data_IF_196439403861
#
_entry.id   IF_196439403861
#
_cell.length_a   1.000
_cell.length_b   1.000
_cell.length_c   1.000
_cell.angle_alpha   90.00
_cell.angle_beta   90.00
_cell.angle_gamma   90.00
#
_symmetry.space_group_name_H-M   'P 1'
#
loop_
_entity.id
_entity.type
_entity.pdbx_description
1 polymer ?
#
# COMPACT_ATOMS: atom_id res chain seq x y z
N UNK A 1 0.41 58.42 37.63
CA UNK A 1 -0.05 57.32 37.10
C UNK A 1 -1.16 56.87 37.68
N UNK A 2 -2.01 56.48 36.13
CA UNK A 2 -2.95 55.95 36.31
C UNK A 2 -3.45 54.94 36.34
N UNK A 3 -3.98 54.53 37.92
CA UNK A 3 -4.38 52.97 38.28
C UNK A 3 -5.84 52.45 38.30
N UNK A 4 -5.53 50.95 37.40
CA UNK A 4 -6.97 50.38 36.62
C UNK A 4 -7.95 50.60 37.80
N UNK A 5 -9.28 50.74 36.81
CA UNK A 5 -10.13 50.66 37.81
C UNK A 5 -10.91 49.03 38.26
N UNK A 6 -11.51 49.04 39.29
CA UNK A 6 -11.86 47.85 39.72
C UNK A 6 -13.26 47.11 38.82
N UNK A 7 -13.93 48.10 37.94
CA UNK A 7 -14.74 47.72 36.89
C UNK A 7 -14.17 47.37 35.66
N UNK A 8 -12.81 47.87 35.62
CA UNK A 8 -12.25 47.62 34.09
C UNK A 8 -11.62 46.23 34.29
N UNK A 9 -11.11 45.38 36.03
CA UNK A 9 -10.68 44.55 36.06
C UNK A 9 -11.94 43.29 36.08
N UNK A 10 -13.07 43.77 36.53
CA UNK A 10 -14.30 42.52 36.73
C UNK A 10 -14.58 42.35 34.64
N UNK A 11 -14.37 43.67 34.03
CA UNK A 11 -14.95 43.39 32.68
C UNK A 11 -13.75 42.46 32.16
N UNK A 12 -12.78 42.55 32.19
CA UNK A 12 -11.54 41.82 31.43
C UNK A 12 -11.47 40.48 32.39
N UNK A 13 -12.04 40.05 33.82
CA UNK A 13 -12.48 38.59 34.09
C UNK A 13 -13.29 38.12 32.89
N UNK A 14 -14.21 38.79 33.12
CA UNK A 14 -15.70 38.27 32.56
C UNK A 14 -15.07 37.84 31.09
N UNK A 15 -14.84 38.87 30.35
CA UNK A 15 -14.16 38.37 28.69
C UNK A 15 -13.17 37.58 28.98
N UNK A 16 -12.54 37.01 29.44
CA UNK A 16 -11.17 36.17 29.55
C UNK A 16 -11.89 35.00 30.13
N UNK A 17 -12.83 35.00 31.32
CA UNK A 17 -13.67 33.23 31.51
C UNK A 17 -14.38 32.81 30.06
N UNK A 18 -15.24 33.59 29.40
CA UNK A 18 -15.80 33.27 28.12
C UNK A 18 -14.64 32.84 26.74
N UNK A 19 -13.76 33.54 26.84
CA UNK A 19 -12.69 33.41 26.26
C UNK A 19 -12.38 31.64 26.05
N UNK A 20 -11.77 31.58 27.33
CA UNK A 20 -11.26 30.04 27.91
C UNK A 20 -11.91 29.06 27.94
N UNK A 21 -13.37 29.71 28.42
CA UNK A 21 -14.57 28.44 27.91
C UNK A 21 -14.56 28.02 26.43
N UNK A 22 -15.07 29.07 25.72
CA UNK A 22 -14.95 28.56 24.38
C UNK A 22 -13.60 27.75 23.85
N UNK A 23 -12.26 28.09 24.38
CA UNK A 23 -11.10 27.54 23.72
C UNK A 23 -10.81 26.30 24.11
N UNK A 24 -11.47 25.79 25.83
CA UNK A 24 -11.30 24.91 26.47
C UNK A 24 -12.35 23.87 25.70
N UNK A 25 -13.37 24.03 24.88
CA UNK A 25 -14.35 23.18 24.06
C UNK A 25 -13.87 22.91 22.70
N UNK A 26 -13.29 23.88 22.04
CA UNK A 26 -12.85 24.08 20.76
C UNK A 26 -11.78 23.71 20.02
N UNK A 27 -11.06 23.77 21.28
CA UNK A 27 -9.44 22.94 20.65
C UNK A 27 -9.49 21.36 20.75
N UNK A 28 -9.88 20.36 21.63
CA UNK A 28 -10.25 19.04 22.08
C UNK A 28 -11.31 18.28 20.40
N UNK A 29 -12.10 19.48 20.27
CA UNK A 29 -13.10 19.19 18.99
C UNK A 29 -11.97 19.17 17.74
N UNK A 30 -11.42 20.11 17.52
CA UNK A 30 -10.33 20.27 16.04
C UNK A 30 -9.38 19.31 16.60
N UNK A 31 -8.73 19.19 17.55
CA UNK A 31 -7.92 18.06 17.62
C UNK A 31 -8.09 16.47 17.37
N UNK A 32 -9.47 16.23 17.47
CA UNK A 32 -9.87 15.02 17.25
C UNK A 32 -10.21 14.82 15.79
N UNK A 33 -10.48 15.75 14.93
CA UNK A 33 -10.97 15.92 13.54
C UNK A 33 -9.24 16.33 12.61
N UNK A 34 -8.29 16.85 13.54
CA UNK A 34 -7.09 16.55 12.73
C UNK A 34 -6.58 14.72 12.84
N UNK A 35 -6.43 14.40 13.95
CA UNK A 35 -6.27 13.14 14.43
C UNK A 35 -6.64 12.27 13.10
N UNK A 36 -7.98 11.93 13.23
CA UNK A 36 -8.95 11.26 12.24
C UNK A 36 -8.59 11.68 10.98
N UNK A 37 -8.24 12.51 10.24
CA UNK A 37 -7.63 12.89 9.49
C UNK A 37 -6.71 12.46 9.03
N UNK A 38 -5.63 12.67 9.84
CA UNK A 38 -4.26 11.77 9.89
C UNK A 38 -4.46 10.48 9.35
N UNK A 39 -4.94 9.70 10.00
CA UNK A 39 -5.21 8.54 10.15
C UNK A 39 -6.00 7.47 8.84
N UNK A 40 -6.51 8.51 7.92
CA UNK A 40 -7.13 8.15 7.36
C UNK A 40 -6.09 8.29 5.99
N UNK A 41 -5.35 9.64 6.08
CA UNK A 41 -4.36 9.59 4.80
C UNK A 41 -2.94 8.37 5.18
N UNK A 42 -2.32 8.27 6.48
CA UNK A 42 -1.93 7.14 6.66
C UNK A 42 -2.02 6.01 6.46
N UNK A 43 -3.47 5.52 6.22
CA UNK A 43 -3.87 4.57 5.90
C UNK A 43 -3.94 4.67 4.24
N UNK A 44 -4.43 5.70 3.33
CA UNK A 44 -4.15 5.75 2.07
C UNK A 44 -2.37 5.53 1.78
N UNK A 45 -1.60 6.38 2.30
CA UNK A 45 -0.35 6.06 2.08
C UNK A 45 0.12 4.98 1.85
N UNK A 46 0.01 3.56 3.03
CA UNK A 46 0.41 2.63 3.41
C UNK A 46 -0.11 1.73 2.32
N UNK A 47 -1.20 2.03 1.43
CA UNK A 47 -2.13 1.19 0.87
C UNK A 47 -1.16 1.89 -0.75
N UNK A 48 -1.27 2.66 -0.90
CA UNK A 48 -0.55 3.38 -1.96
C UNK A 48 1.30 3.05 -2.23
N UNK A 49 1.62 2.62 -1.06
CA UNK A 49 2.94 1.95 -1.06
C UNK A 49 3.60 0.59 -1.75
N UNK A 50 2.08 0.08 -1.21
CA UNK A 50 2.51 -1.35 -1.08
C UNK A 50 1.54 -1.65 -2.85
N UNK A 51 0.61 -0.98 -3.25
CA UNK A 51 0.41 -0.47 -4.58
C UNK A 51 1.53 -0.25 -5.72
N UNK A 52 2.33 0.57 -5.32
CA UNK A 52 3.47 1.11 -6.13
C UNK A 52 4.64 -0.23 -6.89
N UNK A 53 5.07 -0.42 -5.11
CA UNK A 53 5.69 -2.21 -4.71
C UNK A 53 5.23 -2.80 -5.66
N UNK A 54 3.99 -3.48 -5.81
CA UNK A 54 3.80 -4.28 -7.00
C UNK A 54 3.73 -3.67 -8.19
N UNK A 55 3.38 -2.65 -8.69
CA UNK A 55 3.65 -2.13 -10.08
C UNK A 55 4.58 -2.09 -10.48
N UNK A 56 5.97 -2.19 -9.60
CA UNK A 56 7.42 -1.89 -9.84
C UNK A 56 7.74 -3.05 -10.46
N UNK A 57 6.84 -4.43 -9.50
CA UNK A 57 7.40 -5.48 -10.58
C UNK A 57 6.99 -5.65 -11.33
N UNK A 58 5.68 -5.29 -11.34
CA UNK A 58 4.71 -6.11 -12.54
C UNK A 58 5.62 -5.25 -13.84
N UNK A 59 6.29 -4.08 -13.49
CA UNK A 59 6.76 -3.28 -14.82
C UNK A 59 8.12 -4.56 -14.87
N UNK A 60 8.65 -4.92 -14.67
CA UNK A 60 10.07 -5.65 -14.67
C UNK A 60 9.64 -7.26 -15.42
N UNK A 61 8.57 -8.03 -15.14
CA UNK A 61 8.20 -8.64 -15.62
C UNK A 61 8.79 -9.29 -16.82
N UNK A 62 9.26 -10.40 -17.28
CA UNK A 62 9.72 -10.46 -18.27
C UNK A 62 10.82 -9.82 -19.00
N UNK A 63 11.48 -9.28 -18.63
CA UNK A 63 12.75 -8.76 -18.23
C UNK A 63 14.09 -9.92 -18.72
N UNK A 64 14.38 -10.00 -19.44
CA UNK A 64 15.76 -11.14 -19.97
C UNK A 64 16.85 -10.37 -20.70
N UNK A 65 17.77 -10.47 -19.97
CA UNK A 65 19.40 -9.63 -20.37
C UNK A 65 20.03 -10.32 -22.10
N UNK A 66 19.46 -11.63 -22.17
CA UNK A 66 19.91 -12.68 -22.68
C UNK A 66 19.07 -13.54 -23.16
N UNK A 67 19.03 -14.91 -23.96
CA UNK A 67 18.05 -15.95 -24.56
C UNK A 67 17.74 -17.32 -23.21
N UNK A 68 17.93 -17.43 -22.30
CA UNK A 68 17.98 -18.43 -21.46
C UNK A 68 16.71 -18.28 -20.60
N UNK A 69 16.16 -17.21 -21.03
CA UNK A 69 14.46 -17.05 -19.68
C UNK A 69 13.82 -17.64 -20.61
N UNK A 70 12.73 -18.23 -19.50
CA UNK A 70 11.41 -19.19 -19.97
C UNK A 70 10.10 -18.38 -20.42
N UNK A 71 8.77 -18.65 -20.96
CA UNK A 71 7.96 -17.99 -21.75
C UNK A 71 7.12 -17.37 -20.51
N UNK A 72 7.68 -18.44 -19.13
CA UNK A 72 6.04 -18.06 -17.81
C UNK A 72 7.01 -17.10 -17.41
N UNK A 73 6.76 -15.30 -17.51
CA UNK A 73 7.26 -14.48 -17.22
C UNK A 73 6.62 -13.94 -16.19
N UNK A 74 4.87 -14.48 -16.16
CA UNK A 74 3.61 -13.67 -14.95
C UNK A 74 3.41 -14.89 -15.24
N UNK A 75 2.95 -15.51 -13.81
CA UNK A 75 1.83 -16.40 -13.40
C UNK A 75 0.83 -15.94 -12.28
N UNK A 76 -0.36 -15.71 -12.69
CA UNK A 76 -1.43 -15.19 -11.87
C UNK A 76 -2.80 -16.39 -11.82
N UNK A 77 -2.74 -16.24 -10.23
CA UNK A 77 -3.65 -17.49 -9.51
C UNK A 77 -4.38 -17.20 -9.07
N UNK A 78 -5.33 -18.05 -7.99
CA UNK A 78 -6.92 -17.46 -7.36
C UNK A 78 -7.68 -16.26 -7.43
N UNK A 79 -7.79 -16.34 -9.04
CA UNK A 79 -8.62 -14.73 -9.48
C UNK A 79 -7.86 -14.25 -9.14
N UNK A 80 -6.45 -13.88 -9.28
CA UNK A 80 -5.78 -12.10 -8.73
C UNK A 80 -5.15 -12.20 -7.67
N UNK A 81 -5.43 -12.84 -6.78
CA UNK A 81 -5.34 -12.90 -5.69
C UNK A 81 -3.70 -13.62 -5.48
N UNK A 82 -3.01 -14.03 -5.76
CA UNK A 82 -1.84 -14.37 -6.37
C UNK A 82 -0.53 -14.03 -7.40
N UNK A 83 -0.22 -13.57 -7.31
CA UNK A 83 0.85 -13.53 -8.55
C UNK A 83 1.98 -13.39 -8.55
N UNK A 84 2.96 -14.31 -9.35
CA UNK A 84 4.02 -14.62 -9.36
C UNK A 84 5.08 -14.02 -10.24
N UNK A 85 6.09 -13.15 -10.12
CA UNK A 85 6.77 -12.22 -11.62
C UNK A 85 8.14 -12.61 -11.09
N UNK A 86 9.14 -12.71 -12.68
CA UNK A 86 9.90 -13.36 -13.16
C UNK A 86 10.54 -12.13 -14.02
N UNK A 87 11.72 -12.09 -13.52
CA UNK A 87 12.79 -10.90 -14.55
C UNK A 87 14.09 -11.24 -14.07
N UNK A 88 14.89 -10.90 -15.29
CA UNK A 88 16.93 -11.16 -14.88
C UNK A 88 17.04 -9.97 -14.25
N UNK A 89 17.50 -10.13 -12.71
CA UNK A 89 17.66 -9.03 -12.16
C UNK A 89 19.05 -8.96 -11.91
N UNK A 90 19.84 -9.15 -12.33
CA UNK A 90 21.53 -9.22 -12.35
C UNK A 90 21.86 -9.07 -14.33
N UNK A 91 20.68 -8.89 -15.03
CA UNK A 91 20.90 -9.40 -16.06
C UNK A 91 22.10 -9.91 -16.80
N UNK A 92 22.16 -11.40 -16.36
CA UNK A 92 22.59 -12.41 -16.96
C UNK A 92 22.39 -13.03 -18.03
N UNK A 93 21.46 -12.68 -18.55
CA UNK A 93 20.54 -13.73 -19.42
C UNK A 93 19.83 -15.05 -19.38
N UNK A 94 19.39 -15.13 -17.84
CA UNK A 94 18.42 -16.47 -17.70
C UNK A 94 17.81 -16.27 -16.26
N UNK A 95 16.73 -16.75 -16.42
CA UNK A 95 15.95 -16.51 -14.75
C UNK A 95 16.23 -17.69 -13.85
N UNK A 96 16.98 -16.95 -12.89
CA UNK A 96 17.50 -18.18 -11.65
C UNK A 96 16.31 -18.47 -10.51
N UNK A 97 16.36 -19.53 -10.16
CA UNK A 97 15.32 -19.87 -9.24
C UNK A 97 15.95 -20.00 -7.81
N UNK A 98 16.83 -20.51 -7.61
CA UNK A 98 18.11 -20.70 -6.40
C UNK A 98 19.20 -20.11 -6.53
N UNK A 99 20.11 -19.89 -5.16
CA UNK A 99 19.15 -19.43 -4.24
C UNK A 99 18.00 -18.95 -3.90
N UNK A 100 17.33 -18.57 -3.10
CA UNK A 100 16.27 -17.89 -2.70
C UNK A 100 16.34 -16.45 -2.63
N UNK A 101 17.70 -16.09 -2.34
CA UNK A 101 18.37 -14.60 -1.94
C UNK A 101 18.91 -14.27 -3.59
N UNK A 102 19.45 -14.40 -4.32
CA UNK A 102 19.48 -14.87 -5.71
C UNK A 102 18.70 -14.80 -7.23
N UNK A 103 17.46 -15.33 -6.47
CA UNK A 103 16.10 -16.23 -6.89
C UNK A 103 15.56 -14.85 -8.16
N UNK A 104 15.54 -15.02 -9.41
CA UNK A 104 14.81 -13.52 -10.04
C UNK A 104 12.98 -13.92 -10.35
N UNK A 105 13.01 -14.15 -9.26
CA UNK A 105 11.38 -14.36 -8.77
C UNK A 105 10.46 -13.99 -7.57
N UNK A 106 9.74 -12.97 -7.89
CA UNK A 106 9.34 -13.03 -6.51
C UNK A 106 7.35 -12.69 -6.36
N UNK A 107 7.23 -13.16 -5.46
CA UNK A 107 5.54 -13.56 -5.20
C UNK A 107 4.53 -12.62 -4.16
N UNK A 108 3.11 -12.21 -4.75
CA UNK A 108 2.47 -11.44 -3.85
C UNK A 108 1.31 -12.42 -4.11
N UNK A 109 0.96 -12.63 -2.54
CA UNK A 109 -0.73 -13.34 -2.39
C UNK A 109 -1.28 -12.56 -0.89
N UNK A 110 -2.61 -12.46 -1.24
CA UNK A 110 -3.54 -12.12 -0.57
C UNK A 110 -3.78 -13.88 0.48
N UNK A 111 -3.17 -13.53 1.56
CA UNK A 111 -4.02 -14.69 2.76
C UNK A 111 -4.15 -14.00 4.00
N UNK A 112 -5.61 -14.73 4.52
CA UNK A 112 -6.43 -14.25 5.81
C UNK A 112 -6.00 -12.60 6.50
N UNK A 113 -6.24 -12.12 5.16
CA UNK A 113 -6.59 -10.44 5.35
C UNK A 113 -4.83 -9.57 5.49
N UNK A 114 -4.03 -10.51 5.18
CA UNK A 114 -2.30 -9.90 4.83
C UNK A 114 -2.08 -10.17 3.21
N UNK A 115 -1.63 -9.19 3.25
CA UNK A 115 -0.82 -9.12 1.50
C UNK A 115 0.77 -9.55 2.14
N UNK A 116 0.96 -10.67 1.01
CA UNK A 116 2.50 -11.23 1.57
C UNK A 116 3.09 -11.38 0.44
N UNK A 117 4.73 -11.28 0.42
CA UNK A 117 5.52 -11.71 -0.44
C UNK A 117 6.64 -12.86 0.15
N UNK A 118 7.04 -13.10 -1.08
CA UNK A 118 7.94 -14.17 -0.72
C UNK A 118 9.02 -13.96 -2.50
N UNK A 119 10.44 -13.94 -1.95
CA UNK A 119 11.40 -13.98 -3.11
C UNK A 119 11.87 -15.47 -3.23
N UNK A 120 11.90 -15.69 -4.67
CA UNK A 120 12.25 -16.89 -5.35
C UNK A 120 11.22 -17.69 -5.07
N UNK A 121 9.42 -17.27 -5.29
CA UNK A 121 8.27 -17.86 -5.32
C UNK A 121 8.37 -18.59 -6.86
N UNK A 122 7.60 -19.53 -6.27
CA UNK A 122 7.33 -20.67 -7.82
C UNK A 122 6.47 -20.86 -7.67
N UNK A 123 5.52 -20.72 -6.70
CA UNK A 123 4.08 -21.25 -6.41
C UNK A 123 3.04 -20.68 -5.38
N UNK A 124 2.16 -20.40 -5.31
CA UNK A 124 1.34 -19.68 -4.44
C UNK A 124 0.93 -20.00 -3.09
N UNK A 125 0.97 -21.51 -3.43
CA UNK A 125 1.25 -22.15 -1.98
C UNK A 125 2.29 -22.52 -1.23
N UNK A 126 2.23 -23.02 -0.10
CA UNK A 126 3.38 -23.50 0.85
C UNK A 126 4.21 -22.25 1.78
N UNK A 127 4.99 -22.32 2.87
CA UNK A 127 5.52 -22.06 3.68
C UNK A 127 6.63 -20.60 3.02
N UNK A 128 7.05 -19.93 4.27
CA UNK A 128 8.02 -19.03 3.86
C UNK A 128 8.30 -17.45 2.73
N UNK A 129 6.37 -17.04 3.46
CA UNK A 129 5.69 -16.12 2.84
C UNK A 129 6.19 -14.71 4.25
N UNK A 130 6.75 -13.72 4.01
CA UNK A 130 6.86 -12.76 4.59
C UNK A 130 5.69 -11.71 4.46
N UNK A 131 5.33 -10.75 6.12
CA UNK A 131 4.36 -10.18 5.68
C UNK A 131 4.70 -8.68 4.82
N UNK A 132 3.90 -8.08 4.33
CA UNK A 132 4.11 -6.78 3.88
C UNK A 132 3.34 -6.16 4.55
N UNK A 133 1.95 -6.82 4.95
CA UNK A 133 1.11 -5.65 5.83
C UNK A 133 0.92 -6.38 7.10
N UNK A 134 0.83 -5.37 8.15
CA UNK A 134 0.68 -5.60 9.59
C UNK A 134 -0.80 -5.96 9.80
N UNK A 135 -1.10 -7.35 10.28
CA UNK A 135 -2.50 -7.64 10.60
C UNK A 135 -3.04 -6.67 11.70
N UNK A 136 -1.81 -6.18 12.98
CA UNK A 136 -2.52 -5.44 13.78
C UNK A 136 -2.83 -4.25 13.63
N UNK A 137 -2.49 -3.94 12.43
CA UNK A 137 -2.54 -2.43 12.21
C UNK A 137 -3.56 -1.98 10.72
N UNK A 138 -3.72 -3.35 10.12
CA UNK A 138 -4.90 -3.22 8.73
C UNK A 138 -5.12 -4.30 8.45
N UNK A 139 -5.90 -4.79 7.94
CA UNK A 139 -6.54 -5.76 6.99
C UNK A 139 -6.71 -5.82 5.77
N UNK A 140 -6.03 -6.66 4.99
CA UNK A 140 -6.64 -6.32 3.67
C UNK A 140 -7.53 -7.49 3.41
N UNK A 141 -8.64 -6.20 2.43
CA UNK A 141 -10.10 -7.06 2.20
C UNK A 141 -10.14 -7.30 1.01
N UNK A 142 -9.13 -6.89 -0.08
CA UNK A 142 -9.33 -7.06 -1.04
C UNK A 142 -7.46 -6.63 -2.35
N UNK A 143 -7.19 -7.95 -2.83
CA UNK A 143 -6.34 -7.88 -3.60
C UNK A 143 -6.32 -8.55 -4.76
N UNK A 144 -6.59 -8.02 -6.00
CA UNK A 144 -6.36 -8.69 -7.14
C UNK A 144 -5.36 -7.83 -8.44
N UNK A 145 -5.02 -8.63 -9.08
CA UNK A 145 -3.92 -8.59 -10.06
C UNK A 145 -4.82 -9.31 -11.79
N UNK A 146 -4.97 -8.66 -12.59
CA UNK A 146 -5.47 -8.67 -13.46
C UNK A 146 -5.00 -8.63 -14.87
N UNK A 147 -4.92 -9.34 -15.77
CA UNK A 147 -4.35 -9.06 -17.10
C UNK A 147 -5.38 -8.85 -18.34
N UNK A 148 -5.10 -7.58 -19.07
CA UNK A 148 -5.96 -7.00 -19.84
C UNK A 148 -5.34 -7.54 -21.31
N UNK A 149 -5.16 -8.02 -22.24
CA UNK A 149 -4.66 -8.34 -23.90
C UNK A 149 -5.48 -7.92 -24.58
N UNK A 150 -5.14 -6.75 -25.21
CA UNK A 150 -5.86 -6.36 -26.30
C UNK A 150 -4.78 -6.84 -27.81
N UNK A 151 -5.53 -6.95 -28.78
CA UNK A 151 -4.83 -7.67 -29.66
C UNK A 151 -3.87 -6.60 -30.32
N UNK A 152 -2.99 -7.04 -30.74
CA UNK A 152 -1.75 -6.00 -31.53
C UNK A 152 -1.32 -4.81 -30.62
N UNK A 153 -1.81 -5.05 -28.88
CA UNK A 153 -1.07 -4.40 -28.06
C UNK A 153 0.07 -4.98 -26.72
N UNK A 154 0.67 -3.92 -26.31
CA UNK A 154 1.16 -4.69 -25.00
C UNK A 154 0.14 -4.82 -24.08
N UNK A 155 0.09 -5.81 -23.36
CA UNK A 155 -0.71 -6.45 -22.17
C UNK A 155 -0.74 -5.38 -20.93
N UNK A 156 -1.77 -5.14 -20.56
CA UNK A 156 -2.07 -3.73 -19.29
C UNK A 156 -2.66 -4.90 -17.81
N UNK A 157 -1.68 -4.93 -16.90
CA UNK A 157 -1.88 -5.21 -15.93
C UNK A 157 -2.43 -3.84 -14.94
N UNK A 158 -3.54 -4.85 -14.62
CA UNK A 158 -4.44 -3.63 -13.40
C UNK A 158 -3.84 -4.31 -11.95
N UNK A 159 -4.35 -3.49 -10.96
CA UNK A 159 -3.81 -4.11 -9.47
C UNK A 159 -5.03 -3.16 -8.70
N UNK A 160 -5.61 -3.85 -8.22
CA UNK A 160 -6.55 -3.52 -7.26
C UNK A 160 -6.12 -3.84 -5.72
N UNK A 161 -5.95 -2.88 -4.87
CA UNK A 161 -5.61 -3.08 -3.20
C UNK A 161 -6.63 -2.38 -2.24
N UNK A 162 -7.20 -3.42 -1.66
CA UNK A 162 -8.10 -2.63 -0.39
C UNK A 162 -7.92 -3.20 0.73
N UNK A 163 -7.92 -2.02 1.59
CA UNK A 163 -7.39 -2.33 3.05
C UNK A 163 -8.49 -1.91 4.07
N UNK A 164 -8.82 -2.09 5.35
CA UNK A 164 -9.10 -1.33 6.24
C UNK A 164 -8.32 -1.38 7.63
N UNK A 165 -8.80 -0.49 8.13
CA UNK A 165 -7.59 0.08 9.51
C UNK A 165 -8.47 -0.77 10.97
N UNK A 166 -8.09 -0.83 12.23
CA UNK A 166 -8.67 -1.38 13.09
C UNK A 166 -9.66 -0.32 13.39
N UNK A 167 -9.78 1.22 13.05
CA UNK A 167 -11.22 1.37 12.98
C UNK A 167 -12.42 1.63 12.65
N UNK A 168 -12.19 0.81 11.19
CA UNK A 168 -13.45 0.55 10.37
C UNK A 168 -13.30 1.70 9.21
N UNK A 169 -11.97 3.01 9.09
CA UNK A 169 -11.74 3.37 7.71
C UNK A 169 -11.40 2.12 6.55
N UNK A 170 -12.02 2.65 5.25
CA UNK A 170 -11.35 1.87 4.65
C UNK A 170 -10.87 3.07 3.37
N UNK A 171 -10.00 2.32 2.42
CA UNK A 171 -9.50 2.66 1.60
C UNK A 171 -9.14 1.52 0.02
N UNK A 172 -9.42 2.35 -0.96
CA UNK A 172 -8.96 1.43 -2.11
C UNK A 172 -8.49 1.98 -3.39
N UNK A 173 -7.75 1.20 -3.63
CA UNK A 173 -6.65 2.08 -4.46
C UNK A 173 -6.18 0.85 -6.15
N UNK A 174 -6.74 1.66 -7.50
CA UNK A 174 -6.46 0.94 -8.44
C UNK A 174 -4.98 1.44 -9.22
N UNK A 175 -4.39 0.49 -10.23
CA UNK A 175 -3.82 1.36 -10.60
C UNK A 175 -3.04 0.63 -11.57
N UNK A 176 -2.62 1.15 -12.80
CA UNK A 176 -2.57 0.01 -14.32
C UNK A 176 -1.17 0.25 -14.78
N UNK A 177 -0.51 -0.25 -15.00
CA UNK A 177 0.95 -1.03 -15.41
C UNK A 177 0.79 -1.37 -16.80
N UNK A 178 1.95 -0.74 -18.04
CA UNK A 178 1.80 -1.80 -19.28
C UNK A 178 3.05 -2.68 -19.20
N UNK A 179 2.63 -3.86 -19.20
CA UNK A 179 3.91 -5.28 -19.91
C UNK A 179 4.83 -4.78 -20.48
N UNK A 180 5.96 -4.49 -20.76
CA UNK A 180 6.42 -3.98 -21.88
C UNK A 180 7.43 -5.27 -22.78
N UNK A 181 7.45 -6.18 -21.49
CA UNK A 181 8.35 -7.63 -21.98
C UNK A 181 7.24 -9.05 -21.60
N UNK A 182 6.24 -8.71 -22.01
CA UNK A 182 5.56 -10.03 -21.41
C UNK A 182 4.42 -9.99 -22.38
#
# INVERSE_FOLDING_TARGET
MRGFSLLEVLVAMAISSILLLGASRFLPALQRGVLAQIQQQTLEEEVWQRLFTLAKHLQRAGYCGGERCGDDALYIARQGQCVIIRWDGDSNGAWQTAPADEADSIGFRLQTGVLETRRGATACEGGGWDKMTDPAALTVTDFQVTRSARVSLMPQLAIVLSARDTRGNTVSAQYSVTGYNL
#
